data_IF_323246549595
#
_entry.id   IF_323246549595
#
_cell.length_a   1.000
_cell.length_b   1.000
_cell.length_c   1.000
_cell.angle_alpha   90.00
_cell.angle_beta   90.00
_cell.angle_gamma   90.00
#
_symmetry.space_group_name_H-M   'P 1'
#
loop_
_entity.id
_entity.type
_entity.pdbx_description
1 polymer ?
#
# COMPACT_ATOMS: atom_id res chain seq x y z
N UNK A 1 38.35 3.42 19.69
CA UNK A 1 37.19 3.35 18.26
C UNK A 1 35.87 2.84 18.71
N UNK A 2 35.82 1.60 19.54
CA UNK A 2 34.61 0.62 20.15
C UNK A 2 33.50 1.40 20.53
N UNK A 3 33.55 2.56 21.10
CA UNK A 3 32.47 3.36 22.02
C UNK A 3 31.70 4.50 21.19
N UNK A 4 32.66 5.02 20.11
CA UNK A 4 31.56 5.54 18.38
C UNK A 4 31.09 5.14 17.63
N UNK A 5 31.53 4.04 17.38
CA UNK A 5 30.68 2.81 16.55
C UNK A 5 29.02 1.89 17.25
N UNK A 6 29.24 2.10 18.73
CA UNK A 6 28.59 1.38 19.57
C UNK A 6 27.23 2.70 19.69
N UNK A 7 27.91 3.64 19.91
CA UNK A 7 26.55 5.17 19.72
C UNK A 7 26.52 5.21 18.58
N UNK A 8 26.82 5.21 17.68
CA UNK A 8 26.05 4.74 15.61
C UNK A 8 25.44 3.92 16.03
N UNK A 9 25.58 2.83 16.11
CA UNK A 9 24.62 1.21 16.20
C UNK A 9 23.39 1.59 17.15
N UNK A 10 23.36 2.26 18.22
CA UNK A 10 22.22 2.48 19.21
C UNK A 10 21.31 3.26 18.38
N UNK A 11 21.79 4.55 17.72
CA UNK A 11 21.27 6.09 17.36
C UNK A 11 20.82 4.96 15.92
N UNK A 12 21.00 4.24 15.28
CA UNK A 12 20.80 3.55 13.65
C UNK A 12 19.34 2.90 14.86
N UNK A 13 19.35 1.77 15.27
CA UNK A 13 18.55 0.79 16.17
C UNK A 13 17.65 1.99 16.81
N UNK A 14 17.71 2.76 16.75
CA UNK A 14 16.58 3.62 17.67
C UNK A 14 15.57 4.45 16.58
N UNK A 15 15.93 4.70 15.86
CA UNK A 15 15.50 5.29 14.41
C UNK A 15 14.38 4.09 13.79
N UNK A 16 15.34 3.08 13.75
CA UNK A 16 14.59 2.09 13.22
C UNK A 16 13.46 1.25 14.09
N UNK A 17 13.63 1.28 15.38
CA UNK A 17 12.63 1.33 16.45
C UNK A 17 11.26 2.36 16.32
N UNK A 18 11.63 2.75 16.06
CA UNK A 18 10.59 4.29 15.85
C UNK A 18 9.41 4.21 14.84
N UNK A 19 10.58 3.90 13.39
CA UNK A 19 9.91 3.80 11.98
C UNK A 19 9.07 2.83 12.06
N UNK A 20 9.61 1.92 12.43
CA UNK A 20 9.00 0.46 12.84
C UNK A 20 7.27 0.33 13.72
N UNK A 21 7.77 0.77 14.61
CA UNK A 21 6.35 1.68 15.61
C UNK A 21 5.35 2.59 14.94
N UNK A 22 5.76 3.38 14.18
CA UNK A 22 4.49 3.97 13.66
C UNK A 22 3.54 3.67 12.59
N UNK A 23 4.80 2.37 11.77
CA UNK A 23 4.14 1.26 10.92
C UNK A 23 3.58 0.58 11.65
N UNK A 24 3.53 -0.23 12.61
CA UNK A 24 2.95 -1.50 12.98
C UNK A 24 1.73 -0.63 14.17
N UNK A 25 1.70 0.62 14.09
CA UNK A 25 0.00 1.41 14.80
C UNK A 25 -0.44 1.61 13.84
N UNK A 26 -0.32 1.96 13.00
CA UNK A 26 -1.34 2.27 11.36
C UNK A 26 -1.84 0.79 10.98
N UNK A 27 -0.60 -0.29 10.80
CA UNK A 27 -0.99 -1.32 10.52
C UNK A 27 -2.05 -2.32 11.54
N UNK A 28 -1.87 -2.47 13.08
CA UNK A 28 -2.66 -2.95 14.31
C UNK A 28 -3.98 -1.88 13.80
N UNK A 29 -4.28 -0.83 14.08
CA UNK A 29 -5.22 -0.06 13.49
C UNK A 29 -6.38 -0.32 12.40
N UNK A 30 -5.53 -0.95 10.98
CA UNK A 30 -5.84 -1.26 9.88
C UNK A 30 -6.30 -2.73 9.98
N UNK A 31 -5.61 -3.58 11.02
CA UNK A 31 -6.39 -5.34 10.73
C UNK A 31 -7.56 -4.91 11.95
N UNK A 32 -7.24 -3.99 13.42
CA UNK A 32 -8.68 -3.98 13.82
C UNK A 32 -9.69 -3.58 13.34
N UNK A 33 -9.64 -2.45 12.26
CA UNK A 33 -10.90 -1.98 11.34
C UNK A 33 -11.32 -3.09 10.51
N UNK A 34 -10.56 -3.48 9.96
CA UNK A 34 -10.30 -4.74 8.69
C UNK A 34 -11.45 -5.83 9.49
N UNK A 35 -10.95 -6.42 10.53
CA UNK A 35 -11.24 -7.67 11.85
C UNK A 35 -13.00 -6.58 12.11
N UNK A 36 -13.16 -5.71 12.56
CA UNK A 36 -14.65 -5.17 13.18
C UNK A 36 -15.76 -5.30 11.81
N UNK A 37 -15.03 -4.71 10.84
CA UNK A 37 -15.71 -4.67 9.28
C UNK A 37 -16.08 -6.17 9.08
N UNK A 38 -15.29 -7.50 9.32
CA UNK A 38 -15.35 -8.50 8.65
C UNK A 38 -16.40 -9.30 9.00
N UNK A 39 -16.61 -8.81 10.86
CA UNK A 39 -17.61 -9.61 11.48
C UNK A 39 -18.83 -8.90 11.90
N UNK A 40 -18.58 -7.60 11.26
CA UNK A 40 -20.40 -6.92 11.55
C UNK A 40 -20.51 -7.46 9.83
N UNK A 41 -19.75 -7.66 8.49
CA UNK A 41 -20.69 -7.93 7.63
C UNK A 41 -20.85 -9.56 7.76
N UNK A 42 -20.13 -10.27 8.37
CA UNK A 42 -20.54 -11.84 8.78
C UNK A 42 -22.02 -12.00 9.68
N UNK A 43 -21.94 -11.27 10.87
CA UNK A 43 -23.07 -10.93 11.16
C UNK A 43 -24.43 -10.66 10.92
N UNK A 44 -24.49 -9.34 9.31
CA UNK A 44 -25.89 -9.06 9.42
C UNK A 44 -25.34 -10.12 8.10
N UNK A 45 -25.01 -11.04 7.58
CA UNK A 45 -24.73 -12.38 6.76
C UNK A 45 -26.11 -13.25 7.13
N UNK A 46 -26.06 -13.17 8.51
CA UNK A 46 -27.12 -14.58 9.61
C UNK A 46 -28.21 -13.73 9.88
N UNK A 47 -28.49 -12.90 9.30
CA UNK A 47 -30.03 -11.63 9.63
C UNK A 47 -30.58 -11.36 8.14
N UNK A 48 -30.72 -12.51 7.54
CA UNK A 48 -31.80 -12.81 6.37
C UNK A 48 -31.67 -11.70 5.11
N UNK A 49 -31.33 -10.36 4.98
CA UNK A 49 -30.96 -9.33 4.36
C UNK A 49 -30.29 -9.81 3.21
N UNK A 50 -29.72 -10.61 2.50
CA UNK A 50 -28.71 -11.02 1.51
C UNK A 50 -28.46 -9.92 0.11
N UNK A 51 -29.87 -9.54 0.15
CA UNK A 51 -29.88 -8.42 -1.03
C UNK A 51 -29.02 -7.12 -0.66
N UNK A 52 -29.08 -6.69 0.86
CA UNK A 52 -28.52 -5.66 0.90
C UNK A 52 -27.46 -5.93 1.51
N UNK A 53 -26.58 -7.03 1.85
CA UNK A 53 -25.33 -7.92 2.05
C UNK A 53 -24.26 -7.95 1.03
N UNK A 54 -25.28 -8.11 -0.18
CA UNK A 54 -24.77 -8.26 -1.87
C UNK A 54 -24.38 -6.74 -2.11
N UNK A 55 -25.39 -5.97 -2.21
CA UNK A 55 -25.08 -4.63 -2.39
C UNK A 55 -23.62 -3.77 -1.37
N UNK A 56 -23.84 -4.12 -0.08
CA UNK A 56 -22.68 -3.08 0.37
C UNK A 56 -21.25 -4.03 0.37
N UNK A 57 -21.40 -5.22 0.62
CA UNK A 57 -19.64 -6.45 0.38
C UNK A 57 -19.79 -5.69 -1.07
N UNK A 58 -20.31 -5.81 -2.37
CA UNK A 58 -19.95 -5.11 -3.63
C UNK A 58 -19.38 -3.75 -3.35
N UNK A 59 -19.80 -2.97 -2.72
CA UNK A 59 -19.72 -1.79 -2.79
C UNK A 59 -18.50 -1.49 -2.02
N UNK A 60 -18.13 -2.00 -0.76
CA UNK A 60 -16.84 -2.17 -0.16
C UNK A 60 -15.67 -2.56 -1.04
N UNK A 61 -16.06 -3.80 -1.53
CA UNK A 61 -14.41 -4.73 -2.21
C UNK A 61 -14.99 -4.18 -4.18
N UNK A 62 -15.55 -3.53 -4.21
CA UNK A 62 -15.32 -2.60 -5.26
C UNK A 62 -14.89 -0.74 -5.37
N UNK A 63 -14.44 -0.70 -4.15
CA UNK A 63 -13.90 0.20 -3.57
C UNK A 63 -12.43 0.30 -4.10
N UNK A 64 -11.90 1.10 -4.61
CA UNK A 64 -10.65 0.67 -5.19
C UNK A 64 -10.09 2.53 -4.87
N UNK A 65 -9.29 2.45 -4.45
CA UNK A 65 -8.08 4.26 -4.20
C UNK A 65 -7.52 4.09 -5.92
N UNK A 66 -7.86 5.09 -6.49
CA UNK A 66 -7.20 5.38 -7.69
C UNK A 66 -5.94 6.87 -7.62
N UNK A 67 -4.93 6.56 -7.72
CA UNK A 67 -4.22 7.71 -8.23
C UNK A 67 -4.42 8.48 -9.17
N UNK A 68 -4.76 9.75 -9.20
CA UNK A 68 -4.94 10.76 -10.47
C UNK A 68 -4.00 11.84 -10.53
N UNK A 69 -3.50 12.15 -12.13
CA UNK A 69 -3.00 12.72 -12.22
C UNK A 69 -3.96 13.72 -13.33
N UNK A 70 -3.75 15.05 -13.28
CA UNK A 70 -4.55 16.36 -14.30
C UNK A 70 -4.18 16.12 -15.45
N UNK A 71 -4.57 15.98 -17.04
CA UNK A 71 -3.96 15.90 -18.07
C UNK A 71 -3.04 16.81 -18.64
N UNK A 72 -4.28 17.89 -17.97
CA UNK A 72 -2.78 19.02 -18.30
C UNK A 72 -2.12 19.66 -16.96
N UNK A 73 -0.56 19.46 -17.63
CA UNK A 73 -0.02 19.98 -17.14
C UNK A 73 0.77 21.16 -17.57
N UNK A 74 -0.03 21.36 -18.88
CA UNK A 74 0.56 22.00 -19.83
C UNK A 74 0.09 23.50 -19.51
N UNK A 75 0.20 24.69 -18.45
CA UNK A 75 -0.15 25.59 -18.66
C UNK A 75 -1.34 26.21 -18.22
N UNK A 76 -1.84 26.00 -16.94
CA UNK A 76 -2.01 27.01 -15.81
C UNK A 76 -2.66 26.36 -14.81
N UNK A 77 -2.56 27.16 -13.60
CA UNK A 77 -3.22 27.04 -12.28
C UNK A 77 -4.43 26.40 -12.45
N UNK A 78 -5.27 27.17 -13.28
CA UNK A 78 -6.98 26.86 -13.38
C UNK A 78 -7.05 25.72 -14.53
N UNK A 79 -5.97 25.02 -14.98
CA UNK A 79 -5.98 23.91 -15.70
C UNK A 79 -5.45 22.45 -14.90
N UNK A 80 -5.30 23.04 -13.79
CA UNK A 80 -4.29 21.84 -12.81
C UNK A 80 -5.82 21.71 -11.85
N UNK A 81 -6.14 23.01 -11.19
CA UNK A 81 -7.33 22.30 -10.52
C UNK A 81 -8.90 22.47 -11.43
N UNK A 82 -8.69 21.28 -11.95
CA UNK A 82 -10.27 20.96 -12.57
C UNK A 82 -11.16 21.02 -11.98
N UNK A 83 -11.52 20.71 -10.65
CA UNK A 83 -12.71 20.70 -9.79
C UNK A 83 -12.94 21.67 -9.04
N UNK A 84 -14.05 21.84 -8.77
CA UNK A 84 -14.49 22.84 -7.40
C UNK A 84 -14.74 21.74 -5.90
N UNK A 85 -14.40 22.50 -5.20
CA UNK A 85 -14.91 21.70 -3.35
C UNK A 85 -16.14 23.05 -3.16
N UNK A 86 -16.95 22.27 -2.24
CA UNK A 86 -17.93 23.45 -1.75
C UNK A 86 -17.38 23.54 -0.18
N UNK A 87 -17.34 24.85 -0.01
CA UNK A 87 -16.39 25.14 1.66
C UNK A 87 -17.89 25.54 2.05
N UNK A 88 -18.00 24.79 3.07
CA UNK A 88 -19.51 25.02 3.79
C UNK A 88 -18.87 26.39 5.01
N UNK A 89 -17.59 26.25 5.54
CA UNK A 89 -17.76 27.55 6.14
C UNK A 89 -17.89 28.79 5.33
N UNK A 90 -17.58 28.97 4.54
CA UNK A 90 -17.40 30.10 3.66
C UNK A 90 -17.98 30.11 2.32
N UNK A 91 -19.50 29.67 2.70
CA UNK A 91 -20.49 29.08 1.39
C UNK A 91 -20.10 29.72 0.31
N UNK A 92 -18.32 29.32 -0.48
CA UNK A 92 -18.03 29.38 -1.65
C UNK A 92 -17.45 28.22 -2.54
N UNK A 93 -17.21 27.79 -3.32
CA UNK A 93 -16.62 26.67 -3.98
C UNK A 93 -15.14 27.33 -4.12
N UNK A 94 -14.29 26.58 -3.43
CA UNK A 94 -12.88 26.58 -4.05
C UNK A 94 -12.28 25.49 -4.81
N UNK A 95 -11.46 26.22 -5.88
CA UNK A 95 -10.85 25.08 -6.68
C UNK A 95 -10.00 24.62 -6.12
N UNK A 96 -9.60 23.28 -6.77
CA UNK A 96 -9.55 21.57 -5.95
C UNK A 96 -8.69 20.47 -7.25
N UNK A 97 -8.29 19.88 -7.35
CA UNK A 97 -7.62 18.65 -8.15
C UNK A 97 -7.32 17.61 -6.66
N UNK A 98 -7.78 16.39 -7.35
CA UNK A 98 -7.72 15.17 -6.36
C UNK A 98 -6.61 14.48 -7.13
N UNK A 99 -5.83 14.02 -6.62
CA UNK A 99 -4.62 13.11 -6.59
C UNK A 99 -4.75 12.06 -5.82
N UNK A 100 -5.66 11.70 -5.18
CA UNK A 100 -5.99 10.16 -4.95
C UNK A 100 -7.84 10.45 -4.31
N UNK A 101 -8.43 9.59 -5.69
CA UNK A 101 -10.21 9.19 -5.06
C UNK A 101 -10.20 7.97 -4.90
N UNK A 102 -11.27 7.48 -3.98
CA UNK A 102 -11.90 6.39 -3.43
C UNK A 102 -13.11 6.13 -4.62
N UNK A 103 -13.41 5.26 -5.74
CA UNK A 103 -14.10 5.44 -6.42
C UNK A 103 -14.71 3.67 -6.07
N UNK A 104 -16.37 3.30 -6.24
CA UNK A 104 -16.34 2.03 -5.83
C UNK A 104 -16.92 2.02 -7.64
N UNK A 105 -16.20 0.90 -8.54
CA UNK A 105 -16.12 0.77 -9.68
C UNK A 105 -17.04 -0.96 -9.84
N UNK A 106 -17.92 -1.29 -10.15
CA UNK A 106 -17.69 -2.75 -10.50
C UNK A 106 -16.86 -2.70 -11.95
N UNK A 107 -15.82 -3.64 -11.27
CA UNK A 107 -14.56 -4.18 -12.22
C UNK A 107 -15.11 -5.48 -12.54
N UNK A 108 -15.36 -6.04 -13.47
CA UNK A 108 -15.76 -7.43 -13.74
C UNK A 108 -14.28 -7.92 -14.01
N UNK A 109 -13.67 -7.81 -12.95
CA UNK A 109 -12.23 -9.06 -12.84
C UNK A 109 -12.65 -10.00 -13.05
N UNK A 110 -11.56 -10.59 -13.93
CA UNK A 110 -11.22 -12.22 -14.49
C UNK A 110 -10.86 -12.75 -13.05
N UNK A 111 -11.70 -14.04 -12.74
CA UNK A 111 -11.10 -14.52 -11.51
C UNK A 111 -9.53 -14.98 -11.80
N UNK A 112 -9.22 -15.06 -12.94
CA UNK A 112 -7.85 -15.35 -12.68
C UNK A 112 -6.67 -14.15 -12.49
N UNK A 113 -7.24 -12.77 -12.72
CA UNK A 113 -6.52 -11.57 -12.57
C UNK A 113 -6.40 -11.67 -10.89
N UNK A 114 -7.86 -12.07 -9.99
CA UNK A 114 -8.26 -11.98 -9.24
C UNK A 114 -7.22 -12.91 -8.23
N UNK A 115 -6.87 -14.06 -8.83
CA UNK A 115 -6.15 -14.93 -7.76
C UNK A 115 -4.59 -14.76 -8.37
N UNK A 116 -4.17 -14.64 -9.23
CA UNK A 116 -3.02 -13.62 -9.53
C UNK A 116 -2.39 -12.84 -8.48
N UNK A 117 -3.20 -11.99 -8.36
CA UNK A 117 -3.13 -10.75 -7.57
C UNK A 117 -3.01 -11.20 -5.90
N UNK A 118 -3.45 -12.05 -5.82
CA UNK A 118 -3.48 -12.69 -4.41
C UNK A 118 -2.48 -13.08 -4.32
N UNK A 119 -2.06 -14.27 -5.05
CA UNK A 119 -0.29 -14.99 -5.23
C UNK A 119 0.61 -14.10 -4.88
N UNK A 120 0.53 -13.02 -6.29
CA UNK A 120 1.28 -11.77 -5.84
C UNK A 120 1.58 -11.22 -4.67
N UNK A 121 0.84 -10.93 -3.78
CA UNK A 121 0.37 -10.47 -2.40
C UNK A 121 0.87 -11.43 -1.69
N UNK A 122 0.77 -12.77 -1.32
CA UNK A 122 1.26 -13.41 -0.56
C UNK A 122 2.74 -13.50 -1.03
N UNK A 123 3.04 -14.04 -1.76
CA UNK A 123 5.04 -14.10 -2.45
C UNK A 123 5.59 -12.10 -1.67
N UNK A 124 4.79 -11.43 -1.72
CA UNK A 124 5.44 -10.42 -1.50
C UNK A 124 5.42 -9.92 0.35
N UNK A 125 4.34 -10.47 0.61
CA UNK A 125 4.77 -11.01 2.14
C UNK A 125 5.24 -11.75 2.99
N UNK A 126 5.38 -12.88 2.13
CA UNK A 126 6.18 -13.90 2.43
C UNK A 126 8.67 -12.90 2.36
N UNK A 127 8.31 -12.62 1.24
CA UNK A 127 9.38 -11.37 1.18
C UNK A 127 9.74 -10.42 2.31
N UNK A 128 9.03 -10.06 2.13
CA UNK A 128 8.94 -8.84 3.28
C UNK A 128 9.61 -9.37 5.02
N UNK A 129 8.55 -10.87 4.99
CA UNK A 129 9.22 -11.61 6.69
C UNK A 129 10.58 -11.78 6.49
N UNK A 130 10.85 -12.60 5.35
CA UNK A 130 12.24 -13.17 4.90
C UNK A 130 13.29 -12.22 5.35
N UNK A 131 13.30 -10.75 4.74
CA UNK A 131 13.89 -9.46 4.93
C UNK A 131 13.92 -8.94 5.98
N UNK A 132 13.10 -8.98 6.82
CA UNK A 132 13.33 -8.60 8.63
C UNK A 132 14.34 -9.44 8.80
N UNK A 133 13.49 -10.63 8.62
CA UNK A 133 14.56 -11.70 9.37
C UNK A 133 16.09 -11.16 9.06
N UNK A 134 16.52 -11.35 8.15
CA UNK A 134 17.56 -11.08 7.04
C UNK A 134 18.65 -10.11 7.80
N UNK A 135 17.65 -8.66 7.87
CA UNK A 135 18.26 -7.68 7.93
C UNK A 135 18.73 -7.72 9.46
N UNK A 136 17.70 -8.26 10.24
CA UNK A 136 17.95 -8.80 12.26
C UNK A 136 19.32 -9.20 12.10
N UNK A 137 19.42 -10.39 11.31
CA UNK A 137 21.01 -10.84 11.49
C UNK A 137 21.99 -10.00 10.76
N UNK A 138 21.75 -9.53 10.02
CA UNK A 138 23.17 -8.21 9.22
C UNK A 138 23.17 -7.61 10.34
N UNK A 139 22.42 -7.04 11.07
CA UNK A 139 22.58 -5.97 12.18
C UNK A 139 23.44 -6.89 13.56
N UNK A 140 22.83 -8.12 13.54
CA UNK A 140 23.78 -8.74 15.14
C UNK A 140 25.06 -9.13 14.23
N UNK A 141 25.37 -9.37 12.76
CA UNK A 141 26.75 -9.75 12.40
C UNK A 141 27.48 -8.64 12.33
N UNK A 142 26.76 -6.78 12.36
CA UNK A 142 27.51 -5.80 11.92
C UNK A 142 28.16 -6.05 13.70
N UNK A 143 26.93 -5.86 14.76
CA UNK A 143 27.56 -5.27 16.27
C UNK A 143 28.70 -6.38 16.71
N UNK A 144 28.86 -7.63 16.34
CA UNK A 144 29.92 -8.67 16.48
C UNK A 144 31.32 -8.83 16.15
N UNK A 145 31.39 -7.10 15.05
CA UNK A 145 32.43 -6.70 14.40
C UNK A 145 33.23 -7.74 13.59
N UNK A 146 32.05 -8.45 12.87
CA UNK A 146 32.10 -9.40 11.80
C UNK A 146 31.68 -9.18 10.56
N UNK A 147 31.74 -8.31 9.88
CA UNK A 147 31.01 -7.39 8.71
C UNK A 147 31.32 -8.28 7.35
N UNK A 148 32.28 -8.73 6.89
CA UNK A 148 32.60 -8.93 5.40
C UNK A 148 32.92 -10.92 5.82
N UNK A 149 32.02 -11.37 6.73
CA UNK A 149 32.37 -12.79 6.17
C UNK A 149 31.59 -13.58 4.94
N UNK A 150 32.29 -14.15 3.92
CA UNK A 150 31.38 -14.91 2.75
C UNK A 150 30.15 -15.28 2.68
N UNK A 151 29.52 -15.96 4.15
CA UNK A 151 28.62 -16.31 4.92
C UNK A 151 27.51 -14.88 4.60
N UNK A 152 28.47 -13.78 5.80
CA UNK A 152 27.12 -12.81 5.56
C UNK A 152 27.03 -11.70 4.54
N UNK A 153 28.00 -12.02 3.92
CA UNK A 153 27.83 -11.36 2.53
C UNK A 153 26.74 -11.97 1.24
N UNK A 154 26.82 -13.57 1.28
CA UNK A 154 26.01 -13.97 0.94
C UNK A 154 24.29 -13.48 1.21
N UNK A 155 24.35 -12.95 2.99
CA UNK A 155 22.97 -13.00 3.61
C UNK A 155 22.54 -11.67 2.88
N UNK A 156 23.48 -10.47 2.60
CA UNK A 156 23.55 -9.42 2.37
C UNK A 156 22.30 -9.66 0.96
N UNK A 157 23.19 -10.06 -0.06
CA UNK A 157 22.97 -10.51 -1.30
C UNK A 157 21.47 -11.09 -1.61
N UNK A 158 21.09 -11.74 -0.60
CA UNK A 158 19.79 -12.62 -0.42
C UNK A 158 19.02 -11.85 -0.13
N UNK A 159 19.15 -10.85 0.87
CA UNK A 159 18.30 -9.79 1.38
C UNK A 159 17.83 -8.78 0.21
N UNK A 160 19.10 -8.25 -0.58
CA UNK A 160 18.78 -7.94 -1.95
C UNK A 160 17.85 -8.22 -2.83
N UNK A 161 18.00 -9.66 -3.08
CA UNK A 161 17.31 -10.49 -3.68
C UNK A 161 15.52 -10.19 -3.44
N UNK A 162 15.55 -10.74 -2.22
CA UNK A 162 14.31 -10.43 -1.55
C UNK A 162 13.18 -9.17 -1.63
N UNK A 163 14.62 -8.26 -1.91
CA UNK A 163 13.38 -6.83 -1.58
C UNK A 163 13.33 -6.25 -2.70
N UNK A 164 14.07 -6.90 -4.18
CA UNK A 164 13.79 -7.02 -5.49
C UNK A 164 12.55 -7.42 -6.03
N UNK A 165 12.64 -8.29 -5.41
CA UNK A 165 11.32 -9.52 -5.84
C UNK A 165 9.80 -9.24 -5.82
N UNK A 166 10.23 -8.57 -3.83
CA UNK A 166 8.86 -8.02 -3.03
C UNK A 166 8.54 -6.34 -4.10
N UNK A 167 9.74 -6.02 -4.63
CA UNK A 167 8.92 -4.86 -4.66
C UNK A 167 8.45 -5.28 -6.46
N UNK A 168 9.18 -5.93 -7.34
CA UNK A 168 8.30 -6.49 -8.67
C UNK A 168 6.82 -6.90 -8.31
N UNK A 169 6.88 -7.34 -7.34
CA UNK A 169 5.40 -8.52 -7.34
C UNK A 169 4.13 -7.51 -6.58
N UNK A 170 5.03 -6.09 -5.51
CA UNK A 170 3.48 -5.74 -5.54
C UNK A 170 3.59 -4.70 -6.65
N UNK A 171 4.19 -4.13 -7.33
CA UNK A 171 4.31 -3.31 -8.57
C UNK A 171 3.62 -4.06 -9.83
N UNK A 172 3.44 -5.17 -9.82
CA UNK A 172 2.97 -6.05 -10.63
C UNK A 172 1.61 -6.23 -10.11
N UNK A 173 0.98 -6.54 -9.21
CA UNK A 173 -0.49 -6.60 -8.67
C UNK A 173 -1.23 -5.05 -8.82
N UNK A 174 -0.78 -3.63 -8.48
CA UNK A 174 -0.96 -2.71 -8.57
C UNK A 174 -1.14 -2.30 -9.90
N UNK A 175 -0.06 -2.97 -10.89
CA UNK A 175 -0.24 -2.98 -12.26
C UNK A 175 -1.67 -3.78 -12.85
N UNK A 176 -1.79 -4.66 -12.35
CA UNK A 176 -2.67 -5.26 -13.28
C UNK A 176 -4.09 -4.92 -12.44
N UNK A 177 -3.99 -4.11 -11.10
CA UNK A 177 -5.54 -3.51 -10.38
C UNK A 177 -5.71 -2.35 -11.34
N UNK A 178 -4.70 -1.44 -12.31
CA UNK A 178 -4.24 -0.59 -12.98
C UNK A 178 -5.69 -0.84 -14.42
N UNK A 179 -4.79 -1.67 -15.06
CA UNK A 179 -5.31 -2.10 -16.13
C UNK A 179 -6.51 -2.35 -16.15
N UNK A 180 -6.89 -2.98 -15.48
CA UNK A 180 -8.58 -3.18 -15.08
C UNK A 180 -9.52 -2.32 -14.83
N UNK A 181 -8.58 -1.22 -13.58
CA UNK A 181 -9.48 -0.09 -13.62
C UNK A 181 -9.71 1.08 -14.78
N UNK A 182 -8.76 0.98 -15.48
CA UNK A 182 -8.72 1.59 -16.91
C UNK A 182 -9.44 1.37 -18.27
N UNK A 183 -9.80 -0.02 -18.17
CA UNK A 183 -10.89 -1.24 -18.68
C UNK A 183 -12.31 -0.17 -18.48
N UNK A 184 -12.35 0.17 -17.39
CA UNK A 184 -13.85 0.14 -16.35
C UNK A 184 -14.54 1.53 -16.00
N UNK A 185 -13.07 2.26 -16.36
CA UNK A 185 -13.59 4.11 -15.62
C UNK A 185 -12.46 4.84 -16.23
N UNK A 186 -13.30 5.82 -16.91
CA UNK A 186 -12.56 6.95 -17.50
C UNK A 186 -13.07 8.34 -16.99
N UNK A 187 -12.35 8.91 -16.88
CA UNK A 187 -12.32 10.67 -16.51
C UNK A 187 -11.85 11.44 -17.30
N UNK A 188 -12.97 12.40 -17.08
CA UNK A 188 -12.92 13.47 -18.30
C UNK A 188 -11.39 14.34 -18.16
N UNK A 189 -10.83 14.48 -17.17
CA UNK A 189 -9.72 15.51 -16.54
C UNK A 189 -8.45 15.15 -16.16
N UNK A 190 -8.76 13.76 -15.71
CA UNK A 190 -8.01 13.04 -14.85
C UNK A 190 -7.62 12.00 -15.94
N UNK A 191 -6.18 11.36 -15.75
CA UNK A 191 -5.57 10.14 -16.11
C UNK A 191 -5.00 9.21 -14.72
N UNK A 192 -5.61 7.95 -14.89
CA UNK A 192 -4.79 6.78 -13.92
C UNK A 192 -3.75 6.52 -14.25
N UNK A 193 -2.96 6.86 -12.67
CA UNK A 193 -1.84 6.59 -12.33
C UNK A 193 -1.40 5.39 -10.90
N UNK A 194 0.10 4.99 -11.78
CA UNK A 194 -0.05 3.64 -10.21
C UNK A 194 0.55 4.73 -9.47
#
# INVERSE_FOLDING_TARGET
>A
MKRRLNILCVVVMLVLCYSVVESAYYMGMGISLGAKTGIEAAQEAKNDDKLKQHNAYNELTNMKYIALMPRSLNCKVKDLLCDSIYNTKTGTYVPAAYSTLAVSVQTEESVGSKILSGLLGFVHLVSIVGAVVFFIKIIVAINRSNIFNWRNVRRLRLLGILLIVGFGCSWLAEYLSLCNLREALSLQNYDLTL
#
